data_IF_419527214511
#
_entry.id   IF_419527214511
#
_cell.length_a   1.000
_cell.length_b   1.000
_cell.length_c   1.000
_cell.angle_alpha   90.00
_cell.angle_beta   90.00
_cell.angle_gamma   90.00
#
_symmetry.space_group_name_H-M   'P 1'
#
loop_
_entity.id
_entity.type
_entity.pdbx_description
1 polymer ?
#
# COMPACT_ATOMS: atom_id res chain seq x y z
N UNK A 1 -18.84 -12.49 6.41
CA UNK A 1 -17.53 -12.23 7.43
C UNK A 1 -16.57 -11.65 7.41
N UNK A 2 -16.08 -11.75 6.05
CA UNK A 2 -15.24 -10.34 5.63
C UNK A 2 -15.72 -9.31 5.95
N UNK A 3 -16.39 -8.96 5.93
CA UNK A 3 -17.19 -7.37 5.64
C UNK A 3 -16.98 -7.28 7.75
N UNK A 4 -17.48 -8.46 8.88
CA UNK A 4 -17.07 -8.22 10.21
C UNK A 4 -15.76 -7.95 10.29
N UNK A 5 -14.79 -8.77 9.60
CA UNK A 5 -13.49 -9.12 10.21
C UNK A 5 -12.84 -7.46 9.97
N UNK A 6 -13.19 -6.50 8.68
CA UNK A 6 -12.99 -4.92 8.96
C UNK A 6 -13.37 -4.41 9.52
N UNK A 7 -14.31 -4.69 10.01
CA UNK A 7 -15.47 -3.60 10.94
C UNK A 7 -15.21 -3.28 11.82
N UNK A 8 -14.25 -4.98 12.53
CA UNK A 8 -13.39 -5.16 13.93
C UNK A 8 -12.06 -4.46 13.80
N UNK A 9 -11.50 -4.27 13.02
CA UNK A 9 -9.84 -3.56 12.72
C UNK A 9 -10.15 -2.57 12.56
N UNK A 10 -11.50 -1.52 12.03
CA UNK A 10 -11.31 -0.34 12.09
C UNK A 10 -11.71 0.39 13.18
N UNK A 11 -12.27 -0.28 14.11
CA UNK A 11 -12.82 -0.25 15.71
C UNK A 11 -11.50 -0.29 16.77
N UNK A 12 -10.53 -1.17 16.33
CA UNK A 12 -9.19 -1.49 16.88
C UNK A 12 -9.33 -2.83 17.54
N UNK A 13 -10.34 -3.96 17.49
CA UNK A 13 -10.48 -4.62 17.74
C UNK A 13 -9.74 -5.26 17.07
N UNK A 14 -8.50 -5.66 16.71
CA UNK A 14 -7.75 -6.59 16.18
C UNK A 14 -7.58 -8.10 16.55
N UNK A 15 -7.85 -8.46 17.47
CA UNK A 15 -7.55 -9.80 18.00
C UNK A 15 -9.32 -10.58 17.45
N UNK A 16 -9.97 -9.81 17.53
CA UNK A 16 -11.58 -10.50 17.32
C UNK A 16 -11.40 -10.14 15.56
N UNK A 17 -10.68 -9.35 15.34
CA UNK A 17 -10.68 -9.29 13.60
C UNK A 17 -9.62 -10.31 13.06
N UNK A 18 -8.46 -10.74 13.63
CA UNK A 18 -7.84 -11.77 13.62
C UNK A 18 -8.35 -12.98 13.71
N UNK A 19 -8.96 -13.54 14.71
CA UNK A 19 -10.04 -14.62 14.95
C UNK A 19 -10.79 -15.02 13.97
N UNK A 20 -11.52 -13.85 13.17
CA UNK A 20 -12.33 -14.11 12.73
C UNK A 20 -11.50 -14.42 11.18
N UNK A 21 -11.03 -13.66 10.45
CA UNK A 21 -10.02 -13.89 9.61
C UNK A 21 -9.27 -15.23 9.39
N UNK A 22 -8.71 -15.26 10.65
CA UNK A 22 -8.04 -16.80 10.78
C UNK A 22 -9.36 -18.09 10.39
N UNK A 23 -10.23 -18.39 10.98
CA UNK A 23 -11.64 -19.06 10.76
C UNK A 23 -12.17 -18.60 9.00
N UNK A 24 -12.36 -17.91 8.62
CA UNK A 24 -12.45 -17.60 7.44
C UNK A 24 -11.71 -18.27 6.20
N UNK A 25 -9.98 -18.16 6.83
CA UNK A 25 -8.85 -18.69 5.72
C UNK A 25 -9.31 -20.26 5.47
N UNK A 26 -9.27 -20.63 6.80
CA UNK A 26 -9.32 -22.28 6.96
C UNK A 26 -10.54 -22.63 6.49
N UNK A 27 -11.84 -22.29 6.08
CA UNK A 27 -13.11 -22.66 5.42
C UNK A 27 -13.28 -22.13 3.81
N UNK A 28 -12.35 -21.64 3.61
CA UNK A 28 -12.02 -20.81 2.47
C UNK A 28 -10.93 -21.98 1.77
N UNK A 29 -9.85 -22.37 2.61
CA UNK A 29 -8.43 -23.41 2.20
C UNK A 29 -10.16 -24.72 1.74
N UNK A 30 -10.63 -25.07 2.63
CA UNK A 30 -11.26 -26.23 2.47
C UNK A 30 -12.40 -26.48 1.80
N UNK A 31 -12.81 -25.10 1.28
CA UNK A 31 -14.01 -25.30 0.92
C UNK A 31 -14.02 -24.62 -1.35
N UNK A 32 -12.67 -23.67 -1.28
CA UNK A 32 -12.55 -23.11 -2.25
C UNK A 32 -11.71 -23.23 -3.18
N UNK A 33 -10.47 -23.68 -2.60
CA UNK A 33 -9.23 -24.34 -2.83
C UNK A 33 -9.03 -22.74 -2.71
N UNK A 34 -7.12 -23.25 -1.95
CA UNK A 34 -6.10 -21.64 -1.57
C UNK A 34 -5.70 -20.74 -2.98
N UNK A 35 -6.28 -20.68 -4.61
CA UNK A 35 -5.96 -20.04 -5.14
C UNK A 35 -7.42 -19.34 -4.90
N UNK A 36 -8.44 -19.20 -4.60
CA UNK A 36 -9.56 -18.88 -5.05
C UNK A 36 -9.42 -17.27 -4.57
N UNK A 37 -9.71 -16.40 -5.88
CA UNK A 37 -9.74 -14.60 -5.03
C UNK A 37 -10.20 -14.81 -3.61
N UNK A 38 -11.50 -15.27 -3.43
CA UNK A 38 -11.91 -14.85 -2.03
C UNK A 38 -11.06 -14.99 -0.74
N UNK A 39 -10.39 -16.25 -1.03
CA UNK A 39 -9.39 -16.84 -0.08
C UNK A 39 -8.22 -15.61 -0.26
N UNK A 40 -7.49 -15.43 -1.12
CA UNK A 40 -6.52 -14.10 -1.31
C UNK A 40 -7.08 -13.03 -0.97
N UNK A 41 -8.33 -12.98 -1.19
CA UNK A 41 -8.55 -11.59 -0.01
C UNK A 41 -8.75 -11.56 1.27
N UNK A 42 -9.01 -12.57 1.73
CA UNK A 42 -8.86 -12.57 3.07
C UNK A 42 -7.56 -12.89 3.74
N UNK A 43 -6.96 -13.11 3.17
CA UNK A 43 -5.20 -13.64 3.56
C UNK A 43 -4.97 -12.35 3.67
N UNK A 44 -4.92 -11.10 2.48
CA UNK A 44 -4.80 -9.94 2.52
C UNK A 44 -4.87 -9.29 3.20
N UNK A 45 -6.18 -9.42 3.96
CA UNK A 45 -6.95 -8.53 5.33
C UNK A 45 -6.21 -9.08 6.56
N UNK A 46 -5.75 -10.58 6.96
CA UNK A 46 -5.48 -11.01 7.66
C UNK A 46 -3.83 -10.36 7.76
N UNK A 47 -3.25 -10.25 6.44
CA UNK A 47 -1.77 -9.62 6.59
C UNK A 47 -1.79 -8.20 6.99
N UNK A 48 -2.90 -7.20 6.77
CA UNK A 48 -2.68 -5.98 7.07
C UNK A 48 -3.13 -5.82 8.35
N UNK A 49 -4.10 -6.78 9.20
CA UNK A 49 -4.63 -6.99 10.44
C UNK A 49 -2.65 -7.06 11.41
N UNK A 50 -2.00 -8.20 10.82
CA UNK A 50 -0.74 -7.96 11.14
C UNK A 50 0.02 -7.27 11.32
N UNK A 51 0.49 -6.52 10.24
CA UNK A 51 0.45 -5.36 9.85
C UNK A 51 0.66 -4.19 10.55
N UNK A 52 -1.05 -3.41 10.92
CA UNK A 52 -1.21 -3.09 12.16
C UNK A 52 -1.01 -3.22 13.40
N UNK A 53 -0.83 -4.57 13.87
CA UNK A 53 -0.36 -4.81 15.64
C UNK A 53 0.92 -4.71 15.41
N UNK A 54 2.21 -4.51 14.28
CA UNK A 54 3.27 -4.32 14.23
C UNK A 54 3.92 -5.99 14.17
N UNK A 55 3.12 -6.78 13.54
CA UNK A 55 3.38 -8.13 13.36
C UNK A 55 3.97 -8.18 12.36
N UNK A 56 4.57 -7.37 11.73
CA UNK A 56 5.36 -7.88 10.31
C UNK A 56 5.96 -8.56 9.64
N UNK A 57 6.56 -9.31 10.60
CA UNK A 57 7.12 -10.95 9.97
C UNK A 57 5.76 -11.82 9.36
N UNK A 58 5.07 -12.01 10.28
CA UNK A 58 3.92 -12.77 10.26
C UNK A 58 2.94 -11.82 8.72
N UNK A 59 2.54 -10.48 8.17
CA UNK A 59 2.45 -9.93 7.46
C UNK A 59 2.96 -9.94 6.58
N UNK A 60 4.47 -10.04 6.07
CA UNK A 60 5.09 -10.45 4.77
C UNK A 60 5.01 -11.68 4.63
N UNK A 61 4.65 -12.51 5.22
CA UNK A 61 4.92 -14.29 4.46
C UNK A 61 3.38 -14.10 4.10
N UNK A 62 2.43 -13.97 5.03
CA UNK A 62 1.49 -13.95 4.27
C UNK A 62 1.22 -13.12 2.90
N UNK A 63 1.34 -11.85 3.07
CA UNK A 63 1.60 -11.07 1.55
C UNK A 63 2.32 -11.69 0.61
N UNK A 64 3.49 -12.39 0.57
CA UNK A 64 4.22 -13.10 -0.21
C UNK A 64 3.32 -14.74 -0.92
N UNK A 65 2.63 -14.89 -0.01
CA UNK A 65 2.01 -16.45 -0.13
C UNK A 65 0.73 -15.68 -1.30
N UNK A 66 -0.18 -14.42 -0.69
CA UNK A 66 -0.90 -14.05 -1.29
C UNK A 66 -0.51 -13.46 -3.04
N UNK A 67 0.61 -12.71 -3.20
CA UNK A 67 1.31 -12.29 -4.29
C UNK A 67 1.80 -13.50 -5.24
N UNK A 68 2.10 -14.46 -4.67
CA UNK A 68 2.54 -15.76 -5.94
C UNK A 68 1.26 -16.50 -6.56
N UNK A 69 0.25 -16.58 -5.25
CA UNK A 69 -0.52 -16.96 -6.26
C UNK A 69 -1.00 -16.12 -7.01
N UNK A 70 -1.49 -14.88 -6.78
CA UNK A 70 -2.16 -13.57 -7.59
C UNK A 70 -1.60 -13.77 -8.91
N UNK A 71 -0.30 -13.51 -8.72
CA UNK A 71 0.79 -13.93 -9.92
C UNK A 71 0.47 -14.86 -11.19
N UNK A 72 -0.01 -16.01 -10.27
CA UNK A 72 -0.73 -17.05 -10.59
C UNK A 72 -1.91 -17.24 -11.63
N UNK A 73 -2.70 -16.62 -11.03
CA UNK A 73 -3.97 -16.83 -11.46
C UNK A 73 -4.79 -15.88 -12.19
N UNK A 74 -4.39 -13.82 -11.68
CA UNK A 74 -4.33 -13.42 -12.29
C UNK A 74 -3.26 -12.22 -13.04
N UNK A 75 -1.95 -12.75 -13.14
CA UNK A 75 -1.11 -12.22 -14.15
C UNK A 75 -0.52 -10.97 -12.79
N UNK A 76 0.67 -10.65 -13.66
CA UNK A 76 1.44 -9.80 -12.80
C UNK A 76 0.81 -8.16 -12.76
N UNK A 77 0.24 -8.02 -14.00
CA UNK A 77 -0.21 -6.75 -14.07
C UNK A 77 -1.59 -6.41 -13.54
N UNK A 78 -2.36 -7.23 -13.16
CA UNK A 78 -3.93 -7.45 -12.43
C UNK A 78 -3.95 -6.45 -11.28
N UNK A 79 -4.79 -5.35 -11.29
CA UNK A 79 -4.80 -4.44 -10.24
C UNK A 79 -4.26 -5.48 -8.25
N UNK A 80 -5.06 -6.57 -8.32
CA UNK A 80 -4.87 -6.94 -6.84
C UNK A 80 -3.46 -7.54 -7.04
N UNK A 81 -3.19 -8.04 -8.30
CA UNK A 81 -1.42 -8.74 -7.75
C UNK A 81 -0.76 -7.11 -7.81
N UNK A 82 -0.97 -5.67 -8.09
CA UNK A 82 -0.19 -4.81 -7.96
C UNK A 82 -0.50 -3.99 -6.10
N UNK A 83 -1.98 -4.39 -5.66
CA UNK A 83 -1.89 -4.23 -4.91
C UNK A 83 -1.31 -4.79 -3.58
N UNK A 84 -1.26 -6.37 -3.80
CA UNK A 84 0.19 -7.06 -2.91
C UNK A 84 1.65 -6.63 -3.30
N UNK A 85 1.54 -6.22 -3.86
CA UNK A 85 3.43 -5.75 -4.59
C UNK A 85 3.06 -4.70 -3.06
N UNK A 86 2.25 -3.37 -3.39
CA UNK A 86 2.52 -2.29 -2.53
C UNK A 86 2.24 -2.76 -1.30
N UNK A 87 1.20 -3.27 -0.65
CA UNK A 87 1.63 -3.78 0.78
C UNK A 87 2.84 -4.47 1.15
N UNK A 88 3.33 -5.54 0.48
CA UNK A 88 4.19 -5.91 0.55
C UNK A 88 5.84 -4.89 0.90
N UNK A 89 5.55 -3.62 -0.18
CA UNK A 89 6.49 -2.70 -0.03
C UNK A 89 6.09 -1.87 1.57
N UNK A 90 5.16 -1.83 1.61
CA UNK A 90 4.69 -1.15 2.90
C UNK A 90 5.60 -1.81 4.12
N UNK A 91 5.58 -3.16 3.81
CA UNK A 91 5.67 -4.12 4.94
C UNK A 91 6.93 -3.75 5.25
N UNK A 92 7.79 -3.81 4.08
CA UNK A 92 9.45 -3.42 4.30
C UNK A 92 9.65 -2.47 4.37
N UNK A 93 9.03 -1.38 4.12
CA UNK A 93 9.46 0.02 4.65
C UNK A 93 9.37 0.20 6.14
N UNK A 94 8.24 -0.61 6.73
CA UNK A 94 7.88 -0.64 8.38
C UNK A 94 8.90 -1.75 9.11
N UNK A 95 9.18 -2.45 8.26
CA UNK A 95 10.79 -3.28 8.46
C UNK A 95 12.31 -3.11 8.62
N UNK A 96 12.12 -1.36 8.07
CA UNK A 96 13.12 -0.86 7.79
C UNK A 96 14.15 -0.97 6.56
N UNK A 97 13.50 -2.01 5.89
CA UNK A 97 14.14 -2.34 4.28
C UNK A 97 13.75 -1.27 2.89
N UNK A 98 14.44 -0.26 3.41
CA UNK A 98 14.25 0.88 2.54
C UNK A 98 14.35 0.55 1.09
N UNK A 99 15.51 0.15 0.40
CA UNK A 99 15.92 0.22 -0.60
C UNK A 99 14.89 -1.37 -1.40
N UNK A 100 14.58 -2.56 -0.79
CA UNK A 100 13.45 -3.25 -1.46
C UNK A 100 11.87 -2.40 -1.44
N UNK A 101 11.33 -2.17 -0.50
CA UNK A 101 10.36 -1.35 -0.54
C UNK A 101 10.33 -0.10 -1.61
N UNK A 102 11.38 0.21 -2.11
CA UNK A 102 11.46 1.59 -3.24
C UNK A 102 11.60 0.40 -4.43
N UNK A 103 12.23 -0.45 -4.61
CA UNK A 103 12.23 -1.59 -5.73
C UNK A 103 10.67 -1.82 -6.31
N UNK A 104 9.85 -2.28 -5.05
CA UNK A 104 8.53 -3.04 -5.30
C UNK A 104 7.48 -1.56 -6.00
N UNK A 105 7.50 -0.57 -4.78
CA UNK A 105 6.69 0.56 -4.97
C UNK A 105 6.84 1.20 -6.54
N UNK A 106 8.43 1.24 -7.06
CA UNK A 106 8.41 2.04 -8.01
C UNK A 106 8.32 0.65 -9.66
N UNK A 107 7.87 -0.52 -9.25
CA UNK A 107 7.20 -1.52 -10.37
C UNK A 107 6.37 -1.07 -10.17
N UNK A 108 5.53 -0.94 -9.13
CA UNK A 108 3.71 -0.69 -9.27
C UNK A 108 3.24 0.43 -9.48
N UNK A 109 4.50 1.82 -9.40
CA UNK A 109 3.82 3.03 -9.96
C UNK A 109 4.09 2.24 -11.53
N UNK A 110 5.31 2.32 -11.85
CA UNK A 110 5.37 2.38 -13.26
C UNK A 110 4.12 1.30 -14.25
N UNK A 111 4.08 0.11 -13.78
CA UNK A 111 2.72 -0.95 -14.36
C UNK A 111 1.80 -0.07 -13.75
N UNK A 112 1.27 0.81 -12.78
CA UNK A 112 0.05 1.56 -12.76
C UNK A 112 0.30 2.72 -13.53
N UNK A 113 0.83 3.26 -14.25
CA UNK A 113 0.76 4.55 -15.02
C UNK A 113 1.03 3.97 -16.23
N UNK A 114 1.42 2.77 -16.80
CA UNK A 114 1.27 1.93 -18.12
C UNK A 114 -0.17 1.68 -18.29
N UNK A 115 -0.65 0.78 -17.36
CA UNK A 115 -2.02 0.10 -17.48
C UNK A 115 -3.67 1.25 -16.89
N UNK A 116 -3.08 1.85 -15.87
CA UNK A 116 -4.45 2.55 -15.52
C UNK A 116 -4.25 4.02 -15.48
N UNK A 117 -3.26 4.89 -16.53
CA UNK A 117 -2.56 5.97 -16.82
C UNK A 117 -2.24 7.13 -15.38
N UNK A 118 -2.00 8.13 -15.74
CA UNK A 118 -0.81 8.78 -14.74
C UNK A 118 -2.08 9.48 -13.39
N UNK A 119 -3.50 9.83 -14.17
CA UNK A 119 -4.37 10.02 -13.34
C UNK A 119 -4.94 9.55 -12.31
N UNK A 120 -4.91 8.32 -12.24
CA UNK A 120 -6.10 7.27 -11.71
C UNK A 120 -5.65 7.06 -10.40
N UNK A 121 -6.68 7.04 -9.15
CA UNK A 121 -5.96 7.29 -8.25
C UNK A 121 -4.98 6.16 -7.24
N UNK A 122 -4.84 5.20 -8.19
CA UNK A 122 -4.18 4.12 -7.14
C UNK A 122 -2.47 4.42 -7.98
N UNK A 123 -2.37 5.01 -9.22
CA UNK A 123 -0.81 5.26 -9.46
C UNK A 123 -0.68 6.67 -8.86
N UNK A 124 -1.33 7.49 -8.27
CA UNK A 124 -1.20 8.79 -7.60
C UNK A 124 -1.37 8.47 -6.15
N UNK A 125 -1.84 7.31 -5.65
CA UNK A 125 -1.21 6.99 -4.16
C UNK A 125 0.05 6.27 -4.24
N UNK A 126 0.55 5.07 -5.44
CA UNK A 126 1.84 4.65 -5.30
C UNK A 126 2.69 5.88 -5.53
N UNK A 127 2.54 7.12 -6.27
CA UNK A 127 3.61 8.27 -6.23
C UNK A 127 4.09 8.62 -5.38
N UNK A 128 2.57 8.83 -3.96
CA UNK A 128 3.08 9.44 -3.06
C UNK A 128 3.71 8.82 -1.93
N UNK A 129 3.22 6.94 -1.69
CA UNK A 129 4.13 6.19 -0.99
C UNK A 129 6.23 6.39 -1.18
N UNK A 130 6.07 6.32 -2.89
CA UNK A 130 7.36 6.39 -3.18
C UNK A 130 7.97 7.37 -2.77
N UNK A 131 7.23 8.62 -2.90
CA UNK A 131 7.91 9.95 -2.26
C UNK A 131 8.24 10.37 -0.97
N UNK A 132 7.75 9.00 0.21
CA UNK A 132 8.05 8.86 1.54
C UNK A 132 9.04 8.15 1.44
N UNK A 133 9.14 7.03 0.53
CA UNK A 133 10.23 6.10 0.70
C UNK A 133 11.60 6.91 0.61
N UNK A 134 11.75 7.88 -0.32
CA UNK A 134 12.82 8.71 -1.41
C UNK A 134 13.06 9.52 0.00
N UNK A 135 12.31 10.28 0.31
CA UNK A 135 12.66 11.26 1.36
C UNK A 135 13.07 10.26 3.14
N UNK A 136 12.68 8.66 3.01
CA UNK A 136 13.67 8.51 4.12
C UNK A 136 15.14 8.19 3.84
N UNK A 137 14.79 8.10 2.57
CA UNK A 137 16.37 8.16 2.20
C UNK A 137 17.36 8.54 2.05
N UNK A 138 16.65 10.10 2.04
CA UNK A 138 17.63 11.58 1.72
C UNK A 138 17.97 11.86 0.54
N UNK A 139 16.71 11.62 -0.61
CA UNK A 139 16.47 11.43 -1.39
C UNK A 139 15.37 12.80 -1.84
N UNK A 140 16.04 13.96 -1.22
CA UNK A 140 15.02 14.95 -0.67
C UNK A 140 14.59 15.74 -2.57
N UNK A 141 15.31 15.95 -3.17
CA UNK A 141 15.04 16.23 -4.50
C UNK A 141 14.48 15.60 -5.27
N UNK A 142 14.11 13.88 -5.52
CA UNK A 142 13.71 13.27 -6.34
C UNK A 142 12.27 13.29 -5.68
N UNK A 143 12.44 13.11 -4.50
CA UNK A 143 11.23 12.84 -3.01
C UNK A 143 9.80 14.35 -3.30
N UNK A 144 10.60 15.42 -3.55
CA UNK A 144 9.52 16.95 -3.69
C UNK A 144 9.45 16.99 -4.70
N UNK A 145 9.79 16.55 -6.05
CA UNK A 145 9.21 16.54 -7.60
C UNK A 145 9.01 15.69 -7.65
N UNK A 146 8.44 14.01 -6.97
CA UNK A 146 7.19 13.42 -7.02
C UNK A 146 6.51 13.70 -6.57
N UNK A 147 6.49 14.61 -5.01
CA UNK A 147 5.13 14.63 -4.18
C UNK A 147 4.39 15.74 -5.14
N UNK A 148 5.48 16.86 -5.67
CA UNK A 148 4.92 17.78 -6.56
C UNK A 148 3.82 17.47 -7.30
N UNK A 149 4.64 16.68 -8.22
CA UNK A 149 3.60 15.79 -9.66
C UNK A 149 2.43 15.07 -9.12
N UNK A 150 2.34 14.43 -7.88
CA UNK A 150 1.49 14.09 -7.40
C UNK A 150 0.47 14.92 -6.56
N UNK A 151 0.86 16.23 -6.42
CA UNK A 151 -0.23 17.07 -5.71
C UNK A 151 -0.76 17.50 -6.73
N UNK A 152 -0.40 17.99 -7.69
CA UNK A 152 -0.84 18.89 -9.09
C UNK A 152 -1.68 17.82 -9.53
N UNK A 153 -1.29 16.79 -9.77
CA UNK A 153 -2.39 15.80 -10.39
C UNK A 153 -3.78 15.62 -9.90
N UNK A 154 -3.62 15.60 -8.12
CA UNK A 154 -4.81 15.31 -7.50
C UNK A 154 -5.46 16.79 -7.57
N UNK A 155 -4.84 17.62 -7.48
CA UNK A 155 -5.86 19.02 -8.30
C UNK A 155 -6.30 19.19 -8.83
N UNK A 156 -5.97 18.19 -10.22
CA UNK A 156 -6.47 18.43 -11.77
C UNK A 156 -7.98 17.72 -11.78
N UNK A 157 -7.97 16.28 -10.55
CA UNK A 157 -8.49 15.36 -11.40
C UNK A 157 -9.46 15.69 -9.38
N UNK A 158 -9.26 15.85 -8.72
CA UNK A 158 -9.66 16.17 -7.42
C UNK A 158 -10.24 17.44 -7.01
N UNK A 159 -10.37 18.19 -7.32
CA UNK A 159 -9.87 19.48 -6.74
C UNK A 159 -9.01 19.83 -5.48
N UNK A 160 -9.31 21.10 -5.35
CA UNK A 160 -8.27 21.55 -3.86
C UNK A 160 -9.10 21.01 -2.77
N UNK A 161 -10.34 20.88 -3.27
CA UNK A 161 -10.82 20.46 -1.38
C UNK A 161 -11.13 19.33 -0.72
N UNK A 162 -10.35 18.47 -2.19
CA UNK A 162 -10.26 16.75 -1.60
C UNK A 162 -9.59 16.49 -0.45
N UNK A 163 -9.40 15.73 0.35
CA UNK A 163 -8.95 15.73 1.61
C UNK A 163 -7.46 14.83 1.08
N UNK A 164 -7.88 14.44 0.02
CA UNK A 164 -6.06 13.66 -0.61
C UNK A 164 -5.28 14.78 -1.18
N UNK A 165 -5.96 15.87 -1.80
CA UNK A 165 -5.45 16.78 -2.52
C UNK A 165 -4.65 17.65 -1.25
N UNK A 166 -5.48 18.12 -0.29
CA UNK A 166 -5.14 18.61 1.41
C UNK A 166 -3.84 17.89 1.93
N UNK A 167 -3.91 16.76 1.67
CA UNK A 167 -2.69 15.77 2.68
C UNK A 167 -1.98 16.39 2.02
N UNK A 168 -1.42 16.11 0.81
CA UNK A 168 -0.36 16.15 0.27
C UNK A 168 0.27 17.75 -0.25
N UNK A 169 -0.77 18.28 -0.68
CA UNK A 169 -0.26 19.92 0.18
C UNK A 169 0.70 20.09 1.31
N UNK A 170 -0.12 20.16 2.41
CA UNK A 170 0.00 19.77 3.98
C UNK A 170 1.60 19.54 3.60
N UNK A 171 1.71 17.77 3.66
CA UNK A 171 3.36 17.51 3.23
C UNK A 171 4.00 18.05 2.35
N UNK A 172 3.97 19.01 1.20
CA UNK A 172 4.75 19.62 0.15
C UNK A 172 4.97 20.74 1.19
N UNK A 173 4.15 21.86 1.60
CA UNK A 173 4.91 23.15 2.54
C UNK A 173 5.30 21.87 3.53
N UNK A 174 5.51 21.03 4.61
CA UNK A 174 6.25 20.65 5.43
C UNK A 174 7.97 20.17 5.14
N UNK A 175 7.73 19.56 3.51
CA UNK A 175 8.90 19.63 3.14
C UNK A 175 9.77 20.46 2.92
N UNK A 176 9.21 21.71 2.32
CA UNK A 176 9.50 22.59 1.85
C UNK A 176 10.26 23.78 3.07
N UNK A 177 9.55 23.55 4.38
CA UNK A 177 9.93 25.07 5.38
C UNK A 177 11.04 23.55 6.40
N UNK A 178 11.41 22.60 6.68
CA UNK A 178 12.49 21.84 6.72
C UNK A 178 13.58 21.61 5.43
N UNK A 179 13.76 22.07 4.60
CA UNK A 179 14.41 22.20 3.26
C UNK A 179 15.14 23.53 3.53
N UNK A 180 14.00 24.55 4.12
CA UNK A 180 15.56 25.67 4.24
C UNK A 180 15.58 25.61 5.78
N UNK A 181 15.33 25.32 6.42
CA UNK A 181 16.06 25.51 8.09
C UNK A 181 17.38 24.43 7.89
N UNK A 182 17.75 23.82 7.00
CA UNK A 182 18.80 22.96 7.12
C UNK A 182 19.86 24.03 6.17
N UNK A 183 19.93 24.94 5.54
CA UNK A 183 20.76 25.66 5.12
C UNK A 183 21.67 27.11 5.50
N UNK A 184 22.38 26.47 6.60
CA UNK A 184 23.57 27.82 6.89
C UNK A 184 24.32 28.12 6.55
#
# INVERSE_FOLDING_TARGET
MANLASNYSRQGRWKEAEELNMQVVELRKRVLVEEHPDTLTTMSNLASNYWCQGRWKEAEELNMQVLEARKRVLGEEHPDTLTSIANLASTYRDQGRWKGAEELQVQVMETRKRVLREKHPDTLASMDNLAFILKRQSRDVEAFSLMEACTQLRKQVLGDQHPRTKSSLRTLTEWQVRNVEIDP
#
